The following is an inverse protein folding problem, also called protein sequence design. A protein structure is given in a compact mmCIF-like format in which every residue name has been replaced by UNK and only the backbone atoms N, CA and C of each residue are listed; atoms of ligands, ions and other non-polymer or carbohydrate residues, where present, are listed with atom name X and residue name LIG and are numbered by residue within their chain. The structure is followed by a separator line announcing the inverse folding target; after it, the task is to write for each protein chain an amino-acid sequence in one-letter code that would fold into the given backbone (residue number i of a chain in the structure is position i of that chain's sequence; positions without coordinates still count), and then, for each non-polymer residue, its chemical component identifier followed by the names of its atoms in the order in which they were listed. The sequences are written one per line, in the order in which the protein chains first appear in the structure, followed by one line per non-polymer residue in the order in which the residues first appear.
data_IF_298243041728
#
_entry.id   IF_298243041728
#
_cell.length_a   1.000
_cell.length_b   1.000
_cell.length_c   1.000
_cell.angle_alpha   90.00
_cell.angle_beta   90.00
_cell.angle_gamma   90.00
#
_symmetry.space_group_name_H-M   'P 1'
#
loop_
_entity.id
_entity.type
_entity.pdbx_description
1 polymer ?
#
# COMPACT_ATOMS: atom_id res chain seq x y z
N UNK A 1 14.17 -16.98 24.08
CA UNK A 1 12.84 -17.79 24.72
C UNK A 1 12.72 -16.46 25.41
N UNK A 2 11.57 -16.04 25.81
CA UNK A 2 11.62 -15.73 27.34
C UNK A 2 10.45 -14.67 26.62
N UNK A 3 8.93 -15.08 27.42
CA UNK A 3 8.43 -15.41 28.44
C UNK A 3 7.58 -16.62 28.60
N UNK A 4 7.56 -17.55 29.28
CA UNK A 4 6.23 -17.02 30.59
C UNK A 4 6.97 -17.11 31.93
N UNK A 5 6.67 -16.31 32.85
CA UNK A 5 6.73 -16.61 34.43
C UNK A 5 5.65 -17.16 35.00
N UNK A 6 4.61 -17.24 34.24
CA UNK A 6 3.20 -17.76 34.17
C UNK A 6 2.64 -17.59 35.95
N UNK A 7 1.16 -17.33 35.57
CA UNK A 7 0.70 -18.25 36.02
C UNK A 7 -0.66 -18.70 35.49
N UNK A 8 -1.09 -19.99 34.68
CA UNK A 8 -2.30 -20.46 34.71
C UNK A 8 -3.61 -19.97 35.47
N UNK A 9 -4.37 -20.07 34.81
CA UNK A 9 -5.55 -19.64 35.61
C UNK A 9 -7.29 -20.42 34.78
N UNK A 10 -7.68 -20.97 36.16
CA UNK A 10 -9.28 -21.25 36.38
C UNK A 10 -9.90 -20.53 37.11
N UNK A 11 -11.50 -20.45 36.39
CA UNK A 11 -12.26 -19.40 37.08
C UNK A 11 -12.54 -19.40 38.82
N UNK A 12 -11.62 -20.04 39.53
CA UNK A 12 -11.63 -19.74 40.91
C UNK A 12 -10.63 -19.27 41.84
N UNK A 13 -9.67 -18.40 40.85
CA UNK A 13 -9.18 -17.51 41.61
C UNK A 13 -8.58 -16.53 41.17
N UNK A 14 -9.27 -15.48 40.56
CA UNK A 14 -8.79 -14.28 39.85
C UNK A 14 -7.26 -14.28 40.00
N UNK A 15 -6.27 -15.09 38.93
CA UNK A 15 -5.11 -15.08 38.27
C UNK A 15 -4.42 -15.17 37.30
N UNK A 16 -3.77 -13.65 36.76
CA UNK A 16 -3.47 -13.16 35.24
C UNK A 16 -2.32 -13.75 35.02
N UNK A 17 -2.48 -14.10 33.44
CA UNK A 17 -1.52 -15.37 32.90
C UNK A 17 -0.15 -14.18 31.91
N UNK A 18 -0.55 -13.25 32.01
CA UNK A 18 0.51 -12.47 31.12
C UNK A 18 0.18 -10.76 31.97
N UNK A 19 1.03 -10.21 32.41
CA UNK A 19 1.19 -8.50 32.34
C UNK A 19 1.18 -7.77 31.30
N UNK A 20 0.22 -6.80 31.08
CA UNK A 20 0.57 -5.98 29.68
C UNK A 20 1.53 -4.93 30.39
N UNK A 21 2.19 -5.05 29.34
CA UNK A 21 4.05 -4.12 29.44
C UNK A 21 4.09 -3.28 28.10
N UNK A 22 4.56 -2.09 28.23
CA UNK A 22 5.18 -1.31 27.19
C UNK A 22 5.66 -1.75 26.29
N UNK A 23 6.40 -1.23 25.52
CA UNK A 23 7.14 -1.55 24.56
C UNK A 23 8.72 -0.38 25.10
N UNK A 24 10.09 -1.13 24.57
CA UNK A 24 10.64 -0.10 25.03
C UNK A 24 12.00 -0.48 24.02
N UNK A 25 12.36 0.54 23.27
CA UNK A 25 13.21 0.77 22.22
C UNK A 25 14.38 1.36 21.97
N UNK A 26 15.39 1.56 21.22
CA UNK A 26 16.34 2.65 21.23
C UNK A 26 16.09 3.05 19.93
N UNK A 27 15.84 4.29 19.38
CA UNK A 27 15.63 4.83 17.92
C UNK A 27 16.75 6.00 18.17
N UNK A 28 18.18 5.88 17.10
CA UNK A 28 19.35 6.81 17.06
C UNK A 28 19.89 7.03 18.51
N UNK A 29 19.74 5.98 19.17
CA UNK A 29 20.32 6.16 20.59
C UNK A 29 19.59 6.61 21.60
N UNK A 30 18.08 7.52 21.52
CA UNK A 30 16.93 7.82 21.93
C UNK A 30 16.50 6.42 22.53
N UNK A 31 16.26 6.71 23.67
CA UNK A 31 15.09 5.51 24.44
C UNK A 31 13.77 6.24 24.25
N UNK A 32 12.84 5.07 23.55
CA UNK A 32 11.04 5.16 23.57
C UNK A 32 10.46 4.00 24.10
N UNK A 33 9.40 4.86 24.65
CA UNK A 33 8.75 3.76 25.11
C UNK A 33 7.00 3.93 24.58
N UNK A 34 6.44 2.92 24.00
CA UNK A 34 5.31 2.62 23.51
C UNK A 34 4.24 1.89 24.25
N UNK A 35 2.95 1.84 24.53
CA UNK A 35 1.79 1.07 25.03
C UNK A 35 1.74 -0.12 23.88
N UNK A 36 2.42 0.15 22.22
CA UNK A 36 1.66 -0.87 21.80
C UNK A 36 2.74 -1.30 20.92
N UNK A 37 3.35 -2.48 20.06
CA UNK A 37 4.11 -2.66 19.33
C UNK A 37 4.01 -2.49 17.82
N UNK A 38 2.90 -1.71 17.43
CA UNK A 38 3.15 -0.71 16.01
C UNK A 38 3.23 0.57 16.35
N UNK A 39 4.41 1.34 15.78
CA UNK A 39 4.90 2.24 16.39
C UNK A 39 4.49 3.19 15.05
N UNK A 40 3.64 4.65 14.75
CA UNK A 40 3.17 5.02 13.81
C UNK A 40 3.78 6.79 13.89
N UNK A 41 4.39 7.00 14.91
CA UNK A 41 4.43 8.37 15.25
C UNK A 41 5.31 8.84 15.75
N UNK A 42 6.57 8.13 15.24
CA UNK A 42 8.25 8.60 15.25
C UNK A 42 8.98 9.26 14.19
N UNK A 43 8.29 8.37 13.00
CA UNK A 43 8.42 9.23 11.85
C UNK A 43 7.81 9.12 10.53
N UNK A 44 7.47 10.48 10.34
CA UNK A 44 6.36 10.61 9.30
C UNK A 44 6.45 9.57 8.51
N UNK A 45 5.33 8.92 8.01
CA UNK A 45 5.03 7.92 6.99
C UNK A 45 5.70 6.56 7.05
N UNK A 46 6.58 6.36 8.33
CA UNK A 46 6.41 5.01 8.77
C UNK A 46 5.94 4.38 9.82
N UNK A 47 5.56 3.17 9.66
CA UNK A 47 5.15 2.27 10.55
C UNK A 47 6.68 1.33 11.21
N UNK A 48 6.73 1.13 12.31
CA UNK A 48 8.03 0.35 12.66
C UNK A 48 6.88 -0.95 13.58
N UNK A 49 7.02 -2.33 13.29
CA UNK A 49 6.33 -3.22 13.97
C UNK A 49 7.27 -3.44 14.46
N UNK A 50 7.48 -3.73 15.88
CA UNK A 50 8.33 -4.63 16.66
C UNK A 50 7.64 -6.14 17.31
N UNK A 51 8.70 -7.35 16.90
CA UNK A 51 8.25 -8.27 16.44
C UNK A 51 8.92 -9.08 17.38
N UNK A 52 9.94 -8.97 17.82
CA UNK A 52 10.73 -9.73 18.71
C UNK A 52 12.20 -8.69 19.43
N UNK A 53 12.75 -8.96 21.13
CA UNK A 53 13.63 -8.50 21.41
C UNK A 53 14.67 -8.80 20.66
N UNK A 54 15.76 -7.26 19.96
CA UNK A 54 17.18 -7.64 19.39
C UNK A 54 18.29 -7.51 20.47
N UNK A 55 19.28 -8.00 20.48
CA UNK A 55 20.33 -7.83 20.95
C UNK A 55 21.87 -6.94 20.30
N UNK A 56 21.40 -6.79 18.90
CA UNK A 56 22.16 -6.35 18.14
C UNK A 56 21.64 -4.92 17.90
N UNK A 57 22.27 -4.32 17.12
CA UNK A 57 22.06 -2.78 16.35
C UNK A 57 21.53 -3.28 14.76
N UNK A 58 20.38 -3.24 14.84
CA UNK A 58 19.60 -2.97 13.65
C UNK A 58 19.47 -1.62 12.50
N UNK A 59 19.75 -1.38 11.60
CA UNK A 59 20.13 -0.69 10.72
C UNK A 59 18.66 -0.62 9.33
N UNK A 60 17.63 0.34 9.37
CA UNK A 60 16.61 0.37 8.36
C UNK A 60 17.05 1.57 7.28
N UNK A 61 17.30 1.04 6.11
CA UNK A 61 17.41 2.26 5.45
C UNK A 61 16.12 2.41 3.98
N UNK A 62 15.81 3.47 4.11
CA UNK A 62 14.58 3.93 3.16
C UNK A 62 15.11 4.46 1.85
N UNK A 63 14.98 3.97 0.51
CA UNK A 63 15.00 4.58 -0.71
C UNK A 63 13.71 3.92 -1.60
N UNK A 64 13.77 5.52 -2.66
CA UNK A 64 12.57 5.52 -3.77
C UNK A 64 12.63 3.99 -4.48
N UNK A 65 11.73 3.46 -4.59
CA UNK A 65 11.77 2.61 -5.10
C UNK A 65 11.53 2.61 -6.82
N UNK A 66 12.50 3.04 -7.36
CA UNK A 66 12.71 2.90 -9.00
C UNK A 66 11.46 2.61 -9.92
N UNK A 67 11.56 1.02 -9.50
CA UNK A 67 10.64 -0.07 -10.06
C UNK A 67 8.95 0.66 -9.58
N UNK A 68 8.55 1.05 -8.42
CA UNK A 68 6.98 1.76 -8.41
C UNK A 68 6.91 3.33 -9.58
N UNK A 69 8.19 3.76 -9.53
CA UNK A 69 7.85 4.77 -10.06
C UNK A 69 7.72 4.63 -12.09
N UNK A 70 8.71 3.37 -12.02
CA UNK A 70 8.82 2.76 -13.63
C UNK A 70 6.78 2.27 -13.57
N UNK A 71 6.75 1.39 -12.89
CA UNK A 71 5.50 0.96 -12.88
C UNK A 71 4.47 1.55 -13.10
N UNK A 72 4.39 3.25 -12.21
CA UNK A 72 3.51 4.35 -12.31
C UNK A 72 3.23 5.11 -13.72
N UNK A 73 4.59 4.79 -14.83
CA UNK A 73 4.59 5.60 -15.46
C UNK A 73 3.89 4.73 -16.54
N UNK A 74 4.27 3.58 -16.61
CA UNK A 74 4.09 2.64 -17.67
C UNK A 74 2.46 2.51 -17.49
N UNK A 75 1.71 2.35 -16.65
CA UNK A 75 0.45 2.28 -16.25
C UNK A 75 -0.33 3.88 -17.17
N UNK A 76 0.34 5.01 -16.59
CA UNK A 76 -0.17 6.20 -17.07
C UNK A 76 -0.01 6.05 -18.88
N UNK A 77 0.98 5.30 -19.29
CA UNK A 77 1.38 5.22 -20.74
C UNK A 77 -0.04 4.44 -21.42
N UNK A 78 0.29 3.63 -20.87
CA UNK A 78 -0.70 2.14 -21.22
C UNK A 78 -2.60 2.81 -21.27
N UNK A 79 -2.66 3.81 -20.33
CA UNK A 79 -4.07 4.37 -20.08
C UNK A 79 -4.20 5.11 -21.07
N UNK A 80 -3.47 6.10 -21.50
CA UNK A 80 -3.66 7.57 -22.39
C UNK A 80 -3.41 6.28 -23.74
N UNK A 81 -2.77 5.00 -23.88
CA UNK A 81 -3.25 4.65 -25.54
C UNK A 81 -4.57 3.48 -24.91
N UNK A 82 -5.45 3.07 -24.55
CA UNK A 82 -6.33 2.78 -24.35
C UNK A 82 -7.20 3.22 -24.42
N UNK A 83 -6.99 4.57 -24.24
CA UNK A 83 -8.02 6.06 -24.37
C UNK A 83 -7.94 6.78 -25.54
N UNK A 84 -6.51 6.33 -26.25
CA UNK A 84 -6.43 6.83 -27.87
C UNK A 84 -7.10 6.14 -28.63
N UNK A 85 -6.89 4.44 -28.42
CA UNK A 85 -7.60 3.65 -29.02
C UNK A 85 -9.02 3.35 -29.00
N UNK A 86 -9.26 3.76 -28.08
CA UNK A 86 -10.95 3.76 -27.75
C UNK A 86 -11.71 5.43 -28.21
N UNK A 87 -10.77 6.27 -28.45
CA UNK A 87 -11.17 7.42 -28.89
C UNK A 87 -10.71 7.32 -30.67
N UNK A 88 -10.10 6.54 -30.84
CA UNK A 88 -9.85 6.14 -32.47
C UNK A 88 -11.17 5.60 -33.00
N UNK A 89 -11.62 4.07 -32.42
CA UNK A 89 -12.63 3.13 -32.69
C UNK A 89 -13.99 3.57 -32.30
N UNK A 90 -14.22 5.02 -31.71
CA UNK A 90 -15.15 5.28 -31.51
C UNK A 90 -15.49 6.53 -32.57
N UNK A 91 -14.47 7.02 -33.29
CA UNK A 91 -14.48 8.53 -33.99
C UNK A 91 -14.01 7.97 -35.68
N UNK A 92 -14.29 6.29 -35.54
CA UNK A 92 -13.81 6.06 -36.76
C UNK A 92 -14.60 6.06 -37.82
N UNK A 93 -14.56 6.55 -39.34
CA UNK A 93 -15.23 6.94 -40.20
C UNK A 93 -14.61 5.65 -40.97
N UNK A 94 -15.69 4.71 -41.79
CA UNK A 94 -15.09 3.82 -42.83
C UNK A 94 -15.76 4.27 -44.27
N UNK A 95 -14.97 4.85 -45.37
CA UNK A 95 -15.23 5.59 -46.36
C UNK A 95 -15.73 4.82 -47.07
N UNK A 96 -15.21 3.42 -47.13
CA UNK A 96 -15.85 2.33 -48.67
C UNK A 96 -16.88 1.13 -47.59
N UNK A 97 -17.17 1.77 -46.65
CA UNK A 97 -18.52 0.29 -45.80
C UNK A 97 -19.17 1.23 -44.99
N UNK A 98 -19.67 0.33 -44.22
CA UNK A 98 -20.90 1.27 -43.26
C UNK A 98 -19.97 0.47 -41.63
N UNK A 99 -19.13 0.28 -41.35
CA UNK A 99 -18.53 -0.06 -40.37
C UNK A 99 -17.65 1.53 -39.29
N UNK A 100 -18.74 1.93 -39.47
CA UNK A 100 -18.17 3.49 -38.65
C UNK A 100 -18.58 3.53 -37.45
N UNK A 101 -17.62 3.93 -36.19
CA UNK A 101 -17.70 4.35 -35.02
C UNK A 101 -18.83 4.93 -34.70
N UNK A 102 -19.14 4.55 -33.33
CA UNK A 102 -20.55 4.95 -32.91
C UNK A 102 -21.05 6.35 -32.58
N UNK A 103 -19.38 7.24 -32.61
CA UNK A 103 -19.43 8.29 -32.60
C UNK A 103 -18.95 9.19 -33.93
N UNK A 104 -18.79 8.40 -35.03
CA UNK A 104 -18.49 9.16 -36.24
C UNK A 104 -19.59 9.92 -36.66
N UNK A 105 -20.45 10.11 -36.23
CA UNK A 105 -22.17 10.52 -37.29
C UNK A 105 -22.82 11.51 -36.49
N UNK A 106 -22.02 12.52 -35.26
CA UNK A 106 -22.97 13.46 -35.03
C UNK A 106 -23.70 14.35 -35.39
N UNK A 107 -23.81 14.37 -36.73
CA UNK A 107 -24.96 14.72 -37.91
C UNK A 107 -24.97 14.51 -38.78
N UNK A 108 -26.15 13.42 -38.56
CA UNK A 108 -26.81 12.57 -39.61
C UNK A 108 -27.70 13.23 -40.86
N UNK A 109 -26.36 14.04 -41.82
CA UNK A 109 -26.70 14.39 -42.98
C UNK A 109 -25.46 13.83 -43.51
N UNK A 110 -25.54 12.63 -44.46
CA UNK A 110 -25.84 13.45 -45.99
C UNK A 110 -26.14 11.87 -46.37
N UNK A 111 -27.00 11.33 -46.45
CA UNK A 111 -27.91 10.54 -47.43
C UNK A 111 -28.44 11.04 -48.36
N UNK A 112 -28.10 10.69 -49.60
CA UNK A 112 -28.07 11.55 -51.17
C UNK A 112 -29.73 12.02 -51.16
#
# INVERSE_FOLDING_TARGET
METPSYPGGNADNNRFTQFATDSNFKLDGVEVSRTTNSITDLIQGVTIDLKADDSGSVQYTAARSEASVKATVEKVISTLNDYKDELDRLTYIDVEGDNNGPLSNGSGCWKA
#
